data_IF_077746147808
#
_entry.id   IF_077746147808
#
_cell.length_a   1.000
_cell.length_b   1.000
_cell.length_c   1.000
_cell.angle_alpha   90.00
_cell.angle_beta   90.00
_cell.angle_gamma   90.00
#
_symmetry.space_group_name_H-M   'P 1'
#
loop_
_entity.id
_entity.type
_entity.pdbx_description
1 polymer ?
#
# COMPACT_ATOMS: atom_id res chain seq x y z
N UNK A 1 -18.63 24.75 19.94
CA UNK A 1 -17.08 24.76 19.94
C UNK A 1 -16.24 23.35 19.63
N UNK A 2 -15.91 23.25 18.89
CA UNK A 2 -14.76 21.94 18.36
C UNK A 2 -13.53 22.13 18.88
N UNK A 3 -12.90 20.92 19.93
CA UNK A 3 -12.32 20.83 20.53
C UNK A 3 -10.78 20.72 19.50
N UNK A 4 -9.97 21.28 19.40
CA UNK A 4 -8.99 21.39 18.33
C UNK A 4 -7.54 20.23 19.23
N UNK A 5 -7.47 18.66 18.29
CA UNK A 5 -6.51 18.27 19.21
C UNK A 5 -5.37 18.56 18.30
N UNK A 6 -4.36 18.67 19.14
CA UNK A 6 -3.11 18.97 18.49
C UNK A 6 -1.72 18.21 18.19
N UNK A 7 -2.41 17.15 17.76
CA UNK A 7 -1.53 16.17 17.14
C UNK A 7 -1.05 15.60 15.72
N UNK A 8 -1.66 16.05 14.50
CA UNK A 8 -1.18 16.24 13.39
C UNK A 8 -1.03 17.63 12.88
N UNK A 9 0.08 17.79 12.63
CA UNK A 9 0.57 18.38 11.62
C UNK A 9 0.43 18.07 10.31
N UNK A 10 1.14 16.68 9.89
CA UNK A 10 1.33 16.09 9.23
C UNK A 10 0.16 15.73 7.93
N UNK A 11 -1.06 15.30 8.79
CA UNK A 11 -2.49 14.44 8.55
C UNK A 11 -3.28 16.38 8.05
N UNK A 12 -3.07 17.16 8.83
CA UNK A 12 -3.51 18.25 8.44
C UNK A 12 -2.54 19.26 7.27
N UNK A 13 -1.96 19.09 7.28
CA UNK A 13 -0.48 19.43 5.76
C UNK A 13 -1.27 18.55 4.83
N UNK A 14 -1.44 17.04 4.92
CA UNK A 14 -1.87 16.58 3.55
C UNK A 14 -3.49 16.92 3.49
N UNK A 15 -4.05 17.03 4.22
CA UNK A 15 -5.47 17.49 3.70
C UNK A 15 -5.90 18.86 3.53
N UNK A 16 -4.85 19.65 3.70
CA UNK A 16 -4.60 21.37 3.21
C UNK A 16 -4.35 21.34 1.42
N UNK A 17 -3.49 20.33 1.07
CA UNK A 17 -2.74 19.93 -0.18
C UNK A 17 -3.93 19.43 -1.16
N UNK A 18 -4.43 18.38 -0.87
CA UNK A 18 -5.40 17.83 -1.34
C UNK A 18 -6.66 18.83 -1.18
N UNK A 19 -7.61 19.77 -0.75
CA UNK A 19 -8.02 21.14 -0.73
C UNK A 19 -7.57 22.07 -1.83
N UNK A 20 -6.55 21.88 -2.28
CA UNK A 20 -5.77 22.66 -3.29
C UNK A 20 -6.76 22.36 -4.83
N UNK A 21 -6.98 20.73 -4.69
CA UNK A 21 -7.31 19.86 -5.83
C UNK A 21 -8.94 19.75 -6.10
N UNK A 22 -9.35 20.18 -7.04
CA UNK A 22 -10.66 20.68 -7.44
C UNK A 22 -11.33 18.90 -7.51
N UNK A 23 -10.50 17.90 -8.08
CA UNK A 23 -11.01 16.59 -8.74
C UNK A 23 -10.70 15.79 -7.73
N UNK A 24 -10.71 16.27 -6.24
CA UNK A 24 -10.18 15.07 -5.12
C UNK A 24 -11.51 15.13 -3.92
N UNK A 25 -12.59 15.83 -4.47
CA UNK A 25 -13.90 15.99 -3.72
C UNK A 25 -14.31 14.53 -3.41
N UNK A 26 -14.23 13.15 -4.44
CA UNK A 26 -14.84 12.22 -4.63
C UNK A 26 -13.66 11.52 -3.60
N UNK A 27 -12.09 11.71 -3.54
CA UNK A 27 -11.01 11.18 -2.39
C UNK A 27 -11.37 11.30 -0.94
N UNK A 28 -12.08 12.96 -0.46
CA UNK A 28 -12.98 13.66 0.25
C UNK A 28 -13.49 12.45 1.02
N UNK A 29 -14.55 12.00 0.13
CA UNK A 29 -15.60 10.43 0.68
C UNK A 29 -14.83 9.10 1.22
N UNK A 30 -14.27 8.80 0.67
CA UNK A 30 -13.42 7.94 1.11
C UNK A 30 -11.89 8.32 2.23
N UNK A 31 -12.05 9.71 2.43
CA UNK A 31 -10.44 10.00 3.77
C UNK A 31 -11.71 9.43 5.16
N UNK A 32 -10.77 8.76 5.48
CA UNK A 32 -11.61 8.25 7.31
C UNK A 32 -10.62 9.56 7.91
N UNK A 33 -11.55 9.68 8.79
CA UNK A 33 -10.66 10.35 10.31
C UNK A 33 -9.95 9.57 11.02
N UNK A 34 -8.41 9.48 10.57
CA UNK A 34 -7.45 9.60 11.52
C UNK A 34 -6.70 8.94 12.82
N UNK A 35 -7.89 8.94 14.09
CA UNK A 35 -7.85 9.07 14.93
C UNK A 35 -6.41 8.86 15.69
N UNK A 36 -6.34 9.29 16.87
CA UNK A 36 -4.44 9.45 17.73
C UNK A 36 -4.07 8.11 17.77
N UNK A 37 -4.77 6.37 17.89
CA UNK A 37 -4.27 5.73 18.35
C UNK A 37 -4.27 5.08 16.63
N UNK A 38 -5.04 5.09 15.56
CA UNK A 38 -4.82 4.85 14.17
C UNK A 38 -3.75 5.01 13.73
N UNK A 39 -3.04 6.86 14.21
CA UNK A 39 -1.66 7.32 14.04
C UNK A 39 -0.97 6.48 14.35
N UNK A 40 -0.38 6.58 15.85
CA UNK A 40 0.11 5.75 16.54
C UNK A 40 0.74 4.36 16.31
N UNK A 41 -0.42 3.62 15.79
CA UNK A 41 -0.37 2.16 15.02
C UNK A 41 0.27 2.46 13.70
N UNK A 42 0.24 3.25 13.22
CA UNK A 42 1.06 3.77 11.57
C UNK A 42 2.54 4.33 12.12
N UNK A 43 2.66 4.78 12.91
CA UNK A 43 4.17 5.53 13.42
C UNK A 43 5.05 4.55 13.56
N UNK A 44 4.13 3.43 14.54
CA UNK A 44 5.35 2.32 15.34
C UNK A 44 5.40 1.52 14.17
N UNK A 45 4.25 1.00 12.87
CA UNK A 45 4.91 0.15 11.92
C UNK A 45 5.72 0.79 10.99
N UNK A 46 6.14 2.36 10.89
CA UNK A 46 6.84 3.03 10.56
C UNK A 46 8.09 2.60 11.04
N UNK A 47 8.18 3.22 12.13
CA UNK A 47 9.58 3.17 13.11
C UNK A 47 10.16 1.55 13.10
N UNK A 48 9.20 0.44 13.31
CA UNK A 48 9.60 -1.01 13.32
C UNK A 48 10.12 -1.86 11.90
N UNK A 49 9.48 -0.65 10.38
CA UNK A 49 10.62 -1.16 9.46
C UNK A 49 11.36 -0.08 9.44
N UNK A 50 11.71 1.01 9.87
CA UNK A 50 13.37 1.25 9.52
C UNK A 50 14.47 0.84 11.10
N UNK A 51 13.70 0.49 12.01
CA UNK A 51 14.65 -0.21 13.17
C UNK A 51 15.08 -1.73 12.06
N UNK A 52 13.82 -2.29 11.18
CA UNK A 52 13.94 -3.51 10.74
C UNK A 52 15.58 -3.10 9.52
N UNK A 53 15.17 -2.28 8.62
CA UNK A 53 16.87 -2.15 7.89
C UNK A 53 18.27 -1.71 9.09
N UNK A 54 17.89 -0.98 10.19
CA UNK A 54 18.97 -1.32 10.72
C UNK A 54 19.55 -2.49 11.42
N UNK A 55 18.04 -3.11 11.82
CA UNK A 55 19.08 -4.23 12.31
C UNK A 55 19.26 -5.47 10.83
N UNK A 56 19.05 -5.11 9.79
CA UNK A 56 19.64 -6.14 8.51
C UNK A 56 20.71 -5.44 8.37
N UNK A 57 21.63 -4.51 8.71
CA UNK A 57 22.59 -3.55 8.66
C UNK A 57 23.61 -4.33 9.57
N UNK A 58 22.89 -4.16 11.02
CA UNK A 58 23.72 -4.30 12.21
C UNK A 58 24.23 -6.19 12.43
N UNK A 59 23.21 -7.03 11.96
CA UNK A 59 23.21 -8.21 11.94
C UNK A 59 24.50 -9.24 11.00
N UNK A 60 24.80 -7.83 9.77
CA UNK A 60 25.67 -8.58 8.26
C UNK A 60 27.37 -7.65 8.85
N UNK A 61 26.81 -6.73 9.55
CA UNK A 61 28.49 -5.58 9.21
C UNK A 61 28.90 -5.22 11.00
N UNK A 62 27.96 -5.67 11.92
CA UNK A 62 28.49 -5.01 13.42
C UNK A 62 29.12 -6.21 14.16
N UNK A 63 30.27 -6.17 14.26
CA UNK A 63 31.22 -7.49 14.80
C UNK A 63 30.76 -6.92 16.68
N UNK A 64 30.29 -6.30 16.89
CA UNK A 64 29.94 -5.93 18.55
C UNK A 64 28.90 -6.73 19.46
N UNK A 65 28.40 -7.13 18.89
CA UNK A 65 26.70 -7.57 18.94
C UNK A 65 25.59 -7.16 19.51
N UNK A 66 25.83 -6.02 19.48
CA UNK A 66 24.60 -4.77 19.75
C UNK A 66 23.90 -4.75 18.66
N UNK A 67 22.18 -5.63 19.31
CA UNK A 67 20.85 -5.38 17.81
C UNK A 67 20.31 -4.12 18.81
N UNK A 68 20.30 -3.40 18.90
CA UNK A 68 19.57 -2.10 19.36
C UNK A 68 18.73 -2.09 18.70
N UNK A 69 18.82 -2.15 17.31
CA UNK A 69 17.44 -2.11 16.47
C UNK A 69 16.79 -3.16 16.37
N UNK A 70 16.90 -4.38 16.60
CA UNK A 70 16.59 -5.68 16.45
C UNK A 70 15.50 -5.49 17.88
N UNK A 71 16.22 -5.42 18.89
CA UNK A 71 15.58 -4.75 20.37
C UNK A 71 14.07 -4.22 20.04
N UNK A 72 14.36 -3.01 19.20
CA UNK A 72 13.21 -2.19 19.18
C UNK A 72 12.16 -2.43 18.06
N UNK A 73 12.30 -3.36 17.16
CA UNK A 73 11.64 -3.98 16.57
C UNK A 73 11.09 -5.16 17.47
N UNK A 74 11.66 -5.79 18.18
CA UNK A 74 11.02 -6.72 19.25
C UNK A 74 10.07 -5.88 20.15
N UNK A 75 10.24 -5.05 20.54
CA UNK A 75 9.21 -4.55 21.31
C UNK A 75 8.58 -3.62 21.03
N UNK A 76 8.33 -2.89 19.85
CA UNK A 76 6.74 -2.99 19.37
C UNK A 76 6.38 -3.79 18.90
N UNK A 77 6.49 -5.03 17.88
CA UNK A 77 5.83 -5.77 18.24
C UNK A 77 5.20 -6.69 18.85
N UNK A 78 5.68 -6.59 19.76
CA UNK A 78 5.13 -7.75 21.26
C UNK A 78 4.21 -6.84 22.08
N UNK A 79 3.98 -5.49 21.83
CA UNK A 79 3.46 -4.54 22.50
C UNK A 79 2.04 -4.68 21.55
N UNK A 80 1.96 -5.41 20.10
CA UNK A 80 0.48 -5.54 19.52
C UNK A 80 0.37 -6.80 19.56
N UNK A 81 1.03 -7.68 19.74
CA UNK A 81 0.78 -8.99 19.41
C UNK A 81 -0.59 -9.35 20.32
N UNK A 82 -0.77 -9.16 21.53
CA UNK A 82 -2.07 -9.22 22.32
C UNK A 82 -3.52 -8.47 21.84
N UNK A 83 -3.45 -7.61 21.15
CA UNK A 83 -4.38 -6.69 20.22
C UNK A 83 -4.73 -7.62 18.82
N UNK A 84 -3.52 -8.35 18.37
CA UNK A 84 -3.32 -8.76 17.04
C UNK A 84 -4.17 -9.98 17.47
N UNK A 85 -4.24 -10.86 18.02
CA UNK A 85 -4.56 -12.31 18.19
C UNK A 85 -5.92 -12.34 18.78
N UNK A 86 -6.59 -10.96 18.77
CA UNK A 86 -7.89 -11.06 19.24
C UNK A 86 -8.45 -10.60 18.22
N UNK A 87 -8.04 -9.63 17.09
CA UNK A 87 -8.59 -8.95 16.01
C UNK A 87 -7.58 -9.05 14.29
N UNK A 88 -6.85 -10.61 13.93
CA UNK A 88 -6.09 -10.76 13.44
C UNK A 88 -6.41 -10.16 12.00
N UNK A 89 -7.36 -10.41 11.87
CA UNK A 89 -8.20 -9.93 10.39
C UNK A 89 -8.03 -8.14 10.24
N UNK A 90 -7.75 -7.46 11.02
CA UNK A 90 -7.17 -6.02 11.23
C UNK A 90 -6.26 -5.67 9.72
N UNK A 91 -6.19 -5.20 9.06
CA UNK A 91 -5.27 -4.52 8.30
C UNK A 91 -3.57 -4.15 8.97
N UNK A 92 -3.34 -3.70 9.94
CA UNK A 92 -2.39 -3.71 10.55
C UNK A 92 -1.79 -4.99 10.81
N UNK A 93 -2.83 -5.60 11.66
CA UNK A 93 -2.44 -7.21 12.40
C UNK A 93 -1.54 -7.82 11.03
N UNK A 94 -1.99 -7.54 9.84
CA UNK A 94 -1.86 -8.42 8.57
C UNK A 94 -0.65 -8.01 8.38
N UNK A 95 -0.18 -6.36 8.18
CA UNK A 95 1.23 -6.15 8.32
C UNK A 95 1.85 -6.52 9.23
N UNK A 96 1.87 -6.86 10.57
CA UNK A 96 2.78 -7.34 11.44
C UNK A 96 3.03 -8.87 11.43
N UNK A 97 1.79 -9.62 11.08
CA UNK A 97 1.85 -10.65 10.58
C UNK A 97 3.25 -11.27 9.52
N UNK A 98 3.10 -10.11 8.15
CA UNK A 98 4.07 -10.15 6.91
C UNK A 98 5.06 -9.48 7.49
N UNK A 99 5.43 -8.52 8.55
CA UNK A 99 6.62 -8.47 9.33
C UNK A 99 7.26 -9.23 9.64
N UNK A 100 6.72 -10.18 10.79
CA UNK A 100 7.22 -11.80 11.41
C UNK A 100 7.91 -12.72 10.60
N UNK A 101 6.63 -12.72 9.31
CA UNK A 101 7.63 -13.71 8.29
C UNK A 101 8.68 -12.98 7.71
N UNK A 102 9.04 -11.89 7.13
CA UNK A 102 9.85 -11.46 6.75
C UNK A 102 11.28 -11.30 7.59
N UNK A 103 10.82 -10.71 9.46
CA UNK A 103 11.80 -10.73 10.10
C UNK A 103 12.64 -12.50 10.36
N UNK A 104 11.91 -13.37 10.07
CA UNK A 104 11.83 -14.79 10.63
C UNK A 104 12.87 -15.53 9.13
N UNK A 105 12.83 -15.35 7.78
CA UNK A 105 13.42 -15.04 6.85
C UNK A 105 14.75 -14.22 6.82
N UNK A 106 15.05 -12.88 7.94
CA UNK A 106 15.98 -12.39 7.74
C UNK A 106 17.51 -13.27 8.50
N UNK A 107 16.82 -13.92 9.39
CA UNK A 107 17.06 -14.16 11.12
C UNK A 107 18.04 -15.65 10.50
N UNK A 108 17.73 -16.42 9.32
CA UNK A 108 18.22 -17.29 8.88
C UNK A 108 19.37 -16.80 8.23
N UNK A 109 19.56 -15.81 7.80
CA UNK A 109 21.06 -15.35 7.50
C UNK A 109 21.97 -14.04 8.16
N UNK A 110 21.55 -13.88 9.63
CA UNK A 110 22.22 -13.37 10.08
C UNK A 110 23.29 -13.72 10.46
N UNK A 111 24.65 -12.91 10.88
CA UNK A 111 25.82 -13.09 11.04
C UNK A 111 26.25 -12.84 12.49
N UNK A 112 25.95 -11.36 12.64
CA UNK A 112 26.04 -10.98 13.97
C UNK A 112 24.89 -10.65 15.07
N UNK A 113 24.72 -10.58 15.96
CA UNK A 113 23.66 -10.77 17.11
C UNK A 113 22.98 -11.81 16.91
N UNK A 114 23.55 -12.84 16.78
CA UNK A 114 22.83 -14.21 16.97
C UNK A 114 22.59 -14.25 18.71
N UNK A 115 23.15 -14.62 19.82
CA UNK A 115 23.24 -14.25 20.96
C UNK A 115 21.77 -13.81 21.60
N UNK A 116 21.27 -12.23 20.77
CA UNK A 116 20.40 -11.28 21.17
C UNK A 116 19.16 -11.32 20.21
N UNK A 117 19.04 -12.47 19.34
CA UNK A 117 17.97 -12.98 18.40
C UNK A 117 16.60 -13.15 19.13
N UNK A 118 15.53 -12.52 19.33
CA UNK A 118 14.54 -12.86 19.99
C UNK A 118 13.40 -13.41 18.79
N UNK A 119 12.94 -14.27 19.21
CA UNK A 119 11.68 -15.12 18.30
C UNK A 119 10.04 -13.96 18.44
N UNK A 120 10.05 -13.76 17.55
CA UNK A 120 8.51 -13.01 17.42
C UNK A 120 7.78 -14.05 17.46
N UNK A 121 6.68 -13.39 19.13
CA UNK A 121 5.61 -14.19 19.47
C UNK A 121 4.36 -14.40 18.04
N UNK A 122 4.04 -15.99 17.53
CA UNK A 122 2.55 -15.82 16.75
C UNK A 122 1.55 -15.37 16.88
N UNK A 123 1.00 -14.03 15.87
CA UNK A 123 0.04 -13.86 16.09
C UNK A 123 -1.60 -14.64 15.97
N UNK A 124 -1.53 -15.43 14.61
CA UNK A 124 -1.96 -16.83 14.60
C UNK A 124 -1.15 -18.30 14.55
N UNK A 125 -1.60 -19.03 15.31
CA UNK A 125 -1.16 -20.67 15.47
C UNK A 125 -0.30 -20.29 14.10
N UNK A 126 0.92 -21.27 14.30
CA UNK A 126 2.38 -21.67 12.75
C UNK A 126 1.80 -22.66 12.36
N UNK A 127 0.19 -23.60 12.46
CA UNK A 127 -0.01 -23.82 11.21
C UNK A 127 0.38 -23.09 9.91
N UNK A 128 0.48 -23.88 8.87
CA UNK A 128 0.26 -23.17 7.96
C UNK A 128 -1.25 -23.14 7.12
N UNK A 129 -1.59 -21.78 6.45
CA UNK A 129 -2.86 -21.71 6.24
C UNK A 129 -3.36 -22.38 5.43
N UNK A 130 -4.27 -23.19 5.42
CA UNK A 130 -4.82 -24.47 4.62
C UNK A 130 -5.56 -23.89 3.68
N UNK A 131 -4.81 -22.76 2.54
CA UNK A 131 -5.52 -22.31 1.52
C UNK A 131 -5.03 -23.25 0.59
N UNK A 132 -5.88 -24.42 0.57
CA UNK A 132 -6.13 -25.20 -0.59
C UNK A 132 -6.67 -24.78 -1.62
N UNK A 133 -6.59 -23.77 -2.19
CA UNK A 133 -6.83 -23.41 -3.60
C UNK A 133 -7.12 -24.67 -4.37
N UNK A 134 -7.86 -24.97 -4.92
CA UNK A 134 -7.67 -25.92 -6.17
C UNK A 134 -7.22 -25.21 -7.29
N UNK A 135 -6.64 -25.98 -7.68
CA UNK A 135 -5.36 -25.58 -8.56
C UNK A 135 -6.50 -25.68 -10.04
N UNK A 136 -7.50 -25.93 -9.72
CA UNK A 136 -8.35 -25.71 -11.28
C UNK A 136 -9.38 -24.18 -11.40
N UNK A 137 -9.42 -23.66 -9.79
CA UNK A 137 -9.83 -22.17 -9.60
C UNK A 137 -8.57 -21.27 -10.66
N UNK A 138 -7.61 -21.62 -10.46
CA UNK A 138 -7.01 -20.84 -11.17
C UNK A 138 -6.72 -20.81 -12.78
N UNK A 139 -6.52 -21.72 -13.05
CA UNK A 139 -6.95 -21.61 -14.89
C UNK A 139 -8.23 -21.43 -15.14
N UNK A 140 -9.63 -21.57 -14.59
CA UNK A 140 -10.75 -20.86 -15.06
C UNK A 140 -10.34 -19.13 -14.81
N UNK A 141 -9.77 -18.73 -13.54
CA UNK A 141 -9.70 -17.10 -13.77
C UNK A 141 -8.58 -16.47 -14.95
N UNK A 142 -7.89 -17.13 -15.30
CA UNK A 142 -6.87 -17.14 -16.25
C UNK A 142 -7.26 -17.10 -17.38
N UNK A 143 -8.08 -17.66 -17.79
CA UNK A 143 -9.31 -17.67 -19.15
C UNK A 143 -9.80 -16.84 -19.54
N UNK A 144 -10.54 -16.31 -18.49
CA UNK A 144 -11.72 -15.10 -18.20
C UNK A 144 -10.75 -14.02 -18.06
N UNK A 145 -9.96 -13.59 -17.67
CA UNK A 145 -8.77 -12.62 -17.81
C UNK A 145 -8.16 -12.30 -19.26
N UNK A 146 -7.88 -13.78 -19.99
CA UNK A 146 -7.03 -13.24 -21.22
C UNK A 146 -8.54 -12.88 -22.65
N UNK A 147 -9.53 -13.35 -22.04
CA UNK A 147 -11.23 -12.67 -22.50
C UNK A 147 -11.68 -11.33 -22.73
N UNK A 148 -10.89 -11.19 -21.12
CA UNK A 148 -11.91 -9.87 -20.65
C UNK A 148 -10.44 -8.45 -21.37
N UNK A 149 -8.93 -8.82 -21.33
CA UNK A 149 -8.08 -8.26 -22.02
C UNK A 149 -8.29 -7.99 -23.59
N UNK A 150 -8.93 -9.24 -24.81
CA UNK A 150 -9.00 -8.97 -25.54
C UNK A 150 -10.39 -8.59 -25.98
N UNK A 151 -11.38 -8.09 -25.16
CA UNK A 151 -12.39 -7.29 -25.12
C UNK A 151 -12.23 -5.75 -25.05
N UNK A 152 -11.52 -5.45 -23.53
CA UNK A 152 -11.03 -4.39 -23.31
C UNK A 152 -9.97 -3.78 -24.64
N UNK A 153 -9.28 -4.52 -25.28
CA UNK A 153 -8.14 -3.93 -26.20
C UNK A 153 -9.20 -3.74 -27.36
N UNK A 154 -9.76 -4.64 -28.07
CA UNK A 154 -10.73 -4.42 -29.03
C UNK A 154 -11.93 -2.96 -28.87
N UNK A 155 -12.46 -2.65 -27.47
CA UNK A 155 -13.28 -1.77 -27.07
C UNK A 155 -12.03 -0.36 -27.52
N UNK A 156 -10.75 -0.48 -26.97
CA UNK A 156 -10.30 0.99 -27.13
C UNK A 156 -9.74 0.90 -28.42
N UNK A 157 -9.22 0.08 -29.09
CA UNK A 157 -9.61 0.13 -30.41
C UNK A 157 -10.61 0.61 -31.36
N UNK A 158 -11.81 0.58 -31.29
CA UNK A 158 -12.85 1.00 -31.57
C UNK A 158 -13.49 2.30 -30.76
N UNK A 159 -13.13 2.64 -29.71
CA UNK A 159 -13.49 4.04 -29.15
C UNK A 159 -12.40 5.20 -29.76
N UNK A 160 -10.61 4.29 -30.24
CA UNK A 160 -9.61 5.45 -30.42
C UNK A 160 -10.12 5.78 -32.18
N UNK A 161 -10.77 4.71 -32.54
CA UNK A 161 -11.20 4.71 -34.08
C UNK A 161 -11.98 5.74 -34.02
N UNK A 162 -13.14 5.88 -33.31
CA UNK A 162 -14.46 6.50 -33.08
C UNK A 162 -14.08 8.11 -32.64
N UNK A 163 -13.37 7.76 -32.24
CA UNK A 163 -12.37 10.07 -31.39
C UNK A 163 -12.12 10.33 -32.40
N UNK A 164 -10.98 9.42 -33.54
CA UNK A 164 -10.16 10.22 -34.17
C UNK A 164 -11.09 10.18 -35.33
N UNK A 165 -12.63 9.86 -35.71
CA UNK A 165 -13.53 10.04 -36.58
C UNK A 165 -14.19 11.24 -36.28
N UNK A 166 -14.29 11.42 -35.02
CA UNK A 166 -15.19 12.77 -34.32
C UNK A 166 -14.34 14.14 -34.22
N UNK A 167 -12.60 13.58 -34.32
CA UNK A 167 -11.95 14.87 -34.38
C UNK A 167 -11.74 15.09 -35.93
N UNK A 168 -11.44 14.23 -36.93
CA UNK A 168 -11.38 14.65 -37.88
C UNK A 168 -12.66 15.47 -38.71
N UNK A 169 -13.62 15.07 -37.76
CA UNK A 169 -14.97 15.52 -38.28
C UNK A 169 -14.84 17.44 -37.94
N UNK A 170 -14.34 17.25 -36.30
CA UNK A 170 -14.20 18.83 -36.10
C UNK A 170 -12.95 19.91 -36.53
N UNK A 171 -11.95 19.45 -37.25
CA UNK A 171 -11.14 19.47 -37.83
C UNK A 171 -11.87 20.20 -39.36
N UNK A 172 -12.13 19.70 -39.97
CA UNK A 172 -13.51 19.95 -41.11
C UNK A 172 -14.19 20.61 -40.82
N UNK A 173 -14.80 20.51 -39.53
CA UNK A 173 -15.54 21.49 -39.61
C UNK A 173 -14.99 23.30 -38.76
N UNK A 174 -13.38 23.06 -38.39
CA UNK A 174 -12.50 24.38 -37.92
C UNK A 174 -12.17 25.00 -39.47
N UNK A 175 -11.96 24.33 -40.12
CA UNK A 175 -11.34 24.56 -41.62
C UNK A 175 -12.90 25.17 -42.34
N UNK A 176 -13.78 24.85 -42.52
CA UNK A 176 -15.04 25.73 -43.25
C UNK A 176 -15.28 26.78 -43.05
N UNK A 177 -15.16 26.87 -41.28
CA UNK A 177 -15.81 28.48 -41.14
C UNK A 177 -14.74 29.53 -40.80
N UNK A 178 -13.25 29.46 -41.40
CA UNK A 178 -12.23 30.31 -41.24
C UNK A 178 -11.65 30.47 -42.68
N UNK A 179 -12.19 30.37 -43.52
CA UNK A 179 -12.38 30.83 -44.97
C UNK A 179 -13.37 31.90 -45.25
N UNK A 180 -13.09 33.58 -45.09
CA UNK A 180 -13.96 34.23 -45.55
C UNK A 180 -13.99 34.28 -47.04
N UNK A 181 -15.38 34.13 -47.74
CA UNK A 181 -15.66 34.41 -49.24
C UNK A 181 -14.81 35.38 -49.81
N UNK A 182 -14.02 35.52 -50.91
CA UNK A 182 -13.47 36.70 -51.13
C UNK A 182 -14.77 37.74 -51.92
N UNK A 183 -15.18 38.88 -51.45
CA UNK A 183 -15.84 39.55 -51.87
C UNK A 183 -15.87 40.31 -53.61
N UNK A 184 -16.97 40.14 -54.30
CA UNK A 184 -17.05 40.85 -55.66
C UNK A 184 -18.37 41.32 -55.26
#
# INVERSE_FOLDING_TARGET
MVKSNNGFPFYSSILLFFKEFENFNDCKLYMEDIDSKQYQKIADLVQMYADYYGFKNESKTNGNNECTHGDKCFNIYQQYVGECKNNHENPFCLKLMRFREEYNEHKKYVKYCTNKLKDLTPIISDSPPTFLIPTSAISAMSFAFLISYKVITLFQIIFNAFFIEKLRFYEYFSFTYVIPFPSY
#
